data_IF_173138560878
#
_entry.id   IF_173138560878
#
_cell.length_a   1.000
_cell.length_b   1.000
_cell.length_c   1.000
_cell.angle_alpha   90.00
_cell.angle_beta   90.00
_cell.angle_gamma   90.00
#
_symmetry.space_group_name_H-M   'P 1'
#
loop_
_entity.id
_entity.type
_entity.pdbx_description
1 polymer ?
#
# COMPACT_ATOMS: atom_id res chain seq x y z
N UNK A 1 38.04 -6.02 -16.93
CA UNK A 1 37.34 -7.64 -17.20
C UNK A 1 36.37 -7.67 -18.33
N UNK A 2 36.93 -8.82 -19.28
CA UNK A 2 35.91 -8.49 -20.25
C UNK A 2 34.54 -8.93 -19.95
N UNK A 3 33.13 -8.43 -20.36
CA UNK A 3 31.68 -9.41 -20.21
C UNK A 3 31.58 -10.62 -20.11
N UNK A 4 31.28 -11.36 -19.64
CA UNK A 4 30.76 -12.39 -20.34
C UNK A 4 29.39 -11.70 -21.22
N UNK A 5 29.68 -12.22 -22.52
CA UNK A 5 29.12 -12.09 -23.82
C UNK A 5 28.00 -13.51 -23.59
N UNK A 6 26.73 -12.93 -23.55
CA UNK A 6 25.51 -14.29 -23.08
C UNK A 6 25.47 -14.56 -24.80
N UNK A 7 26.11 -14.46 -25.86
CA UNK A 7 25.64 -14.67 -27.39
C UNK A 7 27.11 -14.12 -28.18
N UNK A 8 27.82 -15.10 -29.09
CA UNK A 8 26.41 -15.25 -29.72
C UNK A 8 25.94 -16.98 -29.67
N UNK A 9 24.97 -16.83 -29.45
CA UNK A 9 24.31 -18.03 -30.29
C UNK A 9 24.65 -18.72 -31.49
N UNK A 10 25.37 -19.29 -32.53
CA UNK A 10 25.91 -19.42 -33.68
C UNK A 10 24.23 -19.74 -34.62
N UNK A 11 23.88 -18.88 -34.93
CA UNK A 11 22.47 -19.02 -36.15
C UNK A 11 21.72 -18.38 -36.07
N UNK A 12 21.71 -17.60 -34.23
CA UNK A 12 20.16 -16.89 -33.32
C UNK A 12 20.14 -15.27 -34.73
N UNK A 13 20.53 -14.75 -34.80
CA UNK A 13 20.07 -13.82 -35.98
C UNK A 13 19.37 -14.11 -37.10
N UNK A 14 20.41 -14.87 -38.09
CA UNK A 14 19.54 -15.72 -39.03
C UNK A 14 18.42 -16.02 -38.61
N UNK A 15 17.68 -16.48 -37.92
CA UNK A 15 16.83 -17.43 -37.22
C UNK A 15 15.39 -16.24 -36.80
N UNK A 16 16.11 -15.25 -35.95
CA UNK A 16 15.07 -14.13 -35.42
C UNK A 16 15.09 -13.39 -36.82
N UNK A 17 15.76 -13.18 -37.78
CA UNK A 17 15.59 -12.67 -38.93
C UNK A 17 14.37 -12.96 -39.64
N UNK A 18 14.45 -14.55 -39.81
CA UNK A 18 13.59 -15.58 -40.48
C UNK A 18 12.03 -15.35 -39.96
N UNK A 19 12.31 -15.47 -38.65
CA UNK A 19 10.65 -15.69 -37.47
C UNK A 19 10.54 -13.97 -37.85
N UNK A 20 11.27 -12.86 -37.79
CA UNK A 20 10.24 -11.83 -37.88
C UNK A 20 9.31 -11.33 -39.27
N UNK A 21 10.43 -11.87 -40.14
CA UNK A 21 10.16 -11.97 -41.44
C UNK A 21 8.21 -12.42 -41.26
N UNK A 22 8.33 -13.99 -41.19
CA UNK A 22 6.85 -14.78 -41.23
C UNK A 22 6.46 -13.75 -40.14
N UNK A 23 6.73 -13.63 -38.83
CA UNK A 23 5.58 -12.77 -38.30
C UNK A 23 5.35 -11.70 -38.82
N UNK A 24 5.38 -10.50 -39.60
CA UNK A 24 5.63 -9.30 -40.01
C UNK A 24 4.68 -10.21 -41.29
N UNK A 25 4.97 -11.12 -42.21
CA UNK A 25 3.43 -11.56 -43.09
C UNK A 25 2.40 -11.80 -42.58
N UNK A 26 2.44 -12.69 -41.19
CA UNK A 26 1.41 -13.08 -40.63
C UNK A 26 0.16 -11.84 -39.75
N UNK A 27 0.68 -10.98 -39.50
CA UNK A 27 0.53 -9.73 -38.70
C UNK A 27 0.06 -8.52 -39.47
N UNK A 28 0.14 -8.65 -40.73
CA UNK A 28 0.63 -6.81 -41.46
C UNK A 28 -0.34 -6.14 -41.02
N UNK A 29 -1.72 -6.24 -40.88
CA UNK A 29 -2.87 -5.78 -40.51
C UNK A 29 -2.60 -5.43 -38.93
N UNK A 30 -2.14 -6.44 -38.11
CA UNK A 30 -2.36 -6.06 -36.69
C UNK A 30 -1.64 -4.85 -35.82
N UNK A 31 -3.03 -3.76 -34.66
CA UNK A 31 -2.71 -3.30 -33.96
C UNK A 31 -1.39 -3.52 -33.18
N UNK A 32 -0.44 -2.62 -33.08
CA UNK A 32 0.82 -2.83 -32.03
C UNK A 32 -0.33 -3.24 -30.31
N UNK A 33 0.60 -3.88 -29.83
CA UNK A 33 0.31 -4.38 -28.74
C UNK A 33 0.86 -3.27 -27.66
N UNK A 34 -0.45 -2.91 -26.94
CA UNK A 34 -0.10 -1.70 -26.04
C UNK A 34 -0.15 -1.37 -24.13
N UNK A 35 0.51 -1.27 -23.54
CA UNK A 35 0.30 -1.56 -22.06
C UNK A 35 -0.70 -0.17 -21.37
N UNK A 36 -1.02 -0.24 -20.34
CA UNK A 36 -1.83 0.72 -19.84
C UNK A 36 -1.05 1.72 -19.85
N UNK A 37 0.39 2.18 -19.79
CA UNK A 37 1.24 3.22 -20.41
C UNK A 37 1.21 4.04 -21.56
N UNK A 38 0.16 2.97 -22.56
CA UNK A 38 0.59 3.02 -23.58
C UNK A 38 1.91 2.70 -24.85
N UNK A 39 2.86 2.04 -23.70
CA UNK A 39 3.94 1.80 -23.95
C UNK A 39 4.10 0.54 -24.86
N UNK A 40 4.37 0.79 -26.26
CA UNK A 40 4.43 -0.33 -26.90
C UNK A 40 5.15 -2.23 -26.87
N UNK A 41 4.41 -3.04 -26.49
CA UNK A 41 5.14 -4.32 -26.29
C UNK A 41 5.59 -4.63 -27.49
N UNK A 42 7.05 -5.21 -27.09
CA UNK A 42 7.63 -6.38 -28.68
C UNK A 42 6.63 -7.42 -28.41
N UNK A 43 6.58 -8.17 -29.65
CA UNK A 43 5.95 -9.30 -29.80
C UNK A 43 6.76 -10.46 -29.22
N UNK A 44 8.15 -10.71 -29.52
CA UNK A 44 9.00 -11.60 -28.55
C UNK A 44 10.44 -11.15 -28.38
N UNK A 45 10.28 -10.95 -26.75
CA UNK A 45 11.73 -10.64 -26.21
C UNK A 45 12.61 -12.23 -26.27
N UNK A 46 14.11 -11.59 -26.71
CA UNK A 46 14.64 -12.53 -27.12
C UNK A 46 16.56 -12.28 -26.24
N UNK A 47 17.04 -12.84 -25.69
CA UNK A 47 18.76 -12.84 -25.05
C UNK A 47 19.01 -11.01 -25.94
N UNK A 48 18.55 -10.59 -27.11
CA UNK A 48 19.21 -9.59 -27.71
C UNK A 48 18.40 -8.34 -27.11
N UNK A 49 17.75 -8.51 -26.74
CA UNK A 49 17.07 -7.51 -25.56
C UNK A 49 17.30 -7.06 -24.34
N UNK A 50 18.48 -7.52 -23.79
CA UNK A 50 19.05 -7.31 -22.69
C UNK A 50 20.29 -6.80 -23.31
N UNK A 51 20.58 -5.74 -22.71
CA UNK A 51 22.10 -4.83 -22.81
C UNK A 51 22.74 -5.26 -21.67
N UNK A 52 24.05 -5.46 -21.69
CA UNK A 52 25.34 -6.00 -20.75
C UNK A 52 24.72 -5.68 -19.29
N UNK A 53 24.08 -6.71 -18.67
CA UNK A 53 24.17 -6.48 -17.10
C UNK A 53 25.26 -5.79 -16.64
N UNK A 54 25.78 -5.37 -15.59
CA UNK A 54 26.50 -5.33 -14.49
C UNK A 54 25.97 -5.66 -13.18
N UNK A 55 25.78 -6.90 -12.93
CA UNK A 55 24.88 -7.64 -11.65
C UNK A 55 25.03 -6.61 -10.27
N UNK A 56 25.91 -5.90 -10.42
CA UNK A 56 26.33 -5.37 -8.87
C UNK A 56 25.63 -4.14 -9.09
N UNK A 57 25.35 -3.20 -10.59
CA UNK A 57 25.39 -1.84 -10.33
C UNK A 57 23.85 -1.87 -10.93
N UNK A 58 23.24 -3.47 -11.56
CA UNK A 58 21.68 -2.94 -12.32
C UNK A 58 20.55 -4.01 -11.38
N UNK A 59 21.24 -4.83 -10.51
CA UNK A 59 20.96 -5.93 -9.94
C UNK A 59 21.12 -5.94 -8.40
N UNK A 60 21.95 -6.00 -7.96
CA UNK A 60 23.07 -6.02 -6.83
C UNK A 60 22.39 -7.55 -6.04
N UNK A 61 22.64 -7.37 -4.46
CA UNK A 61 22.68 -8.34 -3.64
C UNK A 61 20.88 -7.87 -2.79
N UNK A 62 19.93 -9.06 -2.15
CA UNK A 62 18.83 -8.47 -2.12
C UNK A 62 19.55 -7.56 -0.15
N UNK A 63 18.84 -6.79 -0.05
CA UNK A 63 19.10 -5.73 1.21
C UNK A 63 20.29 -5.04 0.87
N UNK A 64 20.78 -4.90 -0.13
CA UNK A 64 21.72 -3.43 -0.73
C UNK A 64 21.31 -2.88 -1.85
N UNK A 65 22.25 -1.86 -2.09
CA UNK A 65 22.02 -1.09 -3.05
C UNK A 65 22.12 -2.00 -4.79
N UNK A 66 21.59 -1.50 -5.36
CA UNK A 66 20.22 -0.75 -5.61
C UNK A 66 19.14 -1.16 -5.17
N UNK A 67 18.87 -2.12 -4.16
CA UNK A 67 17.55 -2.44 -3.64
C UNK A 67 16.65 -2.71 -4.60
N UNK A 68 16.75 -3.53 -5.68
CA UNK A 68 15.85 -3.63 -6.72
C UNK A 68 14.90 -4.79 -6.37
N UNK A 69 15.96 -5.94 -5.34
CA UNK A 69 15.17 -7.23 -4.92
C UNK A 69 14.45 -6.87 -3.24
N UNK A 70 14.42 -5.88 -2.98
CA UNK A 70 14.08 -5.52 -1.42
C UNK A 70 14.84 -5.39 -0.59
N UNK A 71 14.63 -4.73 0.91
CA UNK A 71 15.03 -4.09 1.36
C UNK A 71 16.20 -5.27 2.78
N UNK A 72 15.70 -6.45 2.73
CA UNK A 72 16.12 -7.49 3.48
C UNK A 72 16.71 -8.62 2.52
N UNK A 73 18.23 -8.91 3.31
CA UNK A 73 19.17 -10.02 2.65
C UNK A 73 18.06 -11.47 2.53
N UNK A 74 17.49 -11.54 3.73
CA UNK A 74 16.54 -12.67 3.75
C UNK A 74 15.70 -12.92 2.88
N UNK A 75 15.03 -11.57 1.94
CA UNK A 75 14.37 -11.40 1.09
C UNK A 75 12.65 -11.88 2.12
N UNK A 76 12.09 -13.19 1.84
CA UNK A 76 10.82 -13.39 2.57
C UNK A 76 10.80 -14.84 2.88
N UNK A 77 12.01 -15.17 3.04
CA UNK A 77 12.75 -16.62 3.72
C UNK A 77 12.66 -16.52 5.36
N UNK A 78 13.23 -15.21 5.54
CA UNK A 78 13.67 -15.02 7.12
C UNK A 78 12.21 -14.24 7.59
N UNK A 79 11.34 -13.68 6.87
CA UNK A 79 9.79 -13.02 7.70
C UNK A 79 8.90 -13.38 6.22
N UNK A 80 7.76 -14.42 6.13
CA UNK A 80 7.03 -14.15 5.31
C UNK A 80 6.27 -12.71 5.16
N UNK A 81 5.86 -12.01 4.60
CA UNK A 81 4.64 -11.44 3.82
C UNK A 81 3.66 -11.45 4.68
N UNK A 82 3.06 -10.44 5.23
CA UNK A 82 1.52 -10.38 6.11
C UNK A 82 0.30 -10.43 5.22
N UNK A 83 -0.34 -11.67 5.10
CA UNK A 83 -1.26 -12.01 4.53
C UNK A 83 -3.08 -10.49 5.22
N UNK A 84 -2.83 -9.76 4.85
CA UNK A 84 -4.37 -8.66 5.47
C UNK A 84 -5.36 -9.05 4.55
N UNK A 85 -6.51 -9.34 5.30
CA UNK A 85 -7.76 -9.22 5.04
C UNK A 85 -8.50 -8.07 5.27
N UNK A 86 -8.83 -7.07 4.31
CA UNK A 86 -9.57 -6.21 4.55
C UNK A 86 -11.13 -6.52 4.83
N UNK A 87 -11.63 -6.33 5.97
CA UNK A 87 -13.38 -6.66 6.62
C UNK A 87 -13.66 -5.01 6.60
N UNK A 88 -15.36 -5.13 5.63
CA UNK A 88 -15.81 -3.86 6.17
C UNK A 88 -17.40 -4.60 5.88
N UNK A 89 -17.74 -4.83 7.10
CA UNK A 89 -19.12 -5.39 6.18
C UNK A 89 -20.09 -5.26 7.96
N UNK A 90 -21.07 -5.08 7.76
CA UNK A 90 -22.42 -5.09 8.84
C UNK A 90 -22.09 -4.58 10.48
N UNK A 91 -22.66 -5.02 11.36
CA UNK A 91 -22.53 -5.09 12.80
C UNK A 91 -21.05 -5.04 13.39
N UNK A 92 -20.71 -4.50 14.41
CA UNK A 92 -19.58 -5.23 15.64
C UNK A 92 -19.01 -6.84 15.69
N UNK A 93 -20.48 -7.17 15.65
CA UNK A 93 -20.52 -8.58 15.72
C UNK A 93 -20.28 -9.79 14.58
N UNK A 94 -20.51 -8.52 13.44
CA UNK A 94 -20.43 -9.56 11.81
C UNK A 94 -18.75 -9.54 12.04
N UNK A 95 -18.30 -8.42 12.18
CA UNK A 95 -16.95 -8.36 11.55
C UNK A 95 -16.16 -9.00 12.76
N UNK A 96 -16.50 -9.20 14.39
CA UNK A 96 -15.74 -10.14 15.01
C UNK A 96 -15.94 -11.81 14.61
N UNK A 97 -17.10 -12.16 13.80
CA UNK A 97 -17.12 -13.58 13.06
C UNK A 97 -16.56 -13.41 11.96
N UNK A 98 -16.13 -12.74 11.42
CA UNK A 98 -15.57 -12.67 9.90
C UNK A 98 -13.96 -12.69 10.32
N UNK A 99 -13.60 -12.35 11.10
CA UNK A 99 -12.65 -11.53 11.94
C UNK A 99 -11.82 -13.00 12.40
N UNK A 100 -12.70 -13.99 12.83
CA UNK A 100 -12.07 -15.20 14.22
C UNK A 100 -12.05 -15.95 12.38
N UNK A 101 -12.34 -16.19 11.55
CA UNK A 101 -12.74 -17.10 10.34
C UNK A 101 -11.46 -16.90 9.28
N UNK A 102 -11.10 -15.80 9.65
CA UNK A 102 -9.87 -15.38 8.33
C UNK A 102 -8.91 -15.95 8.87
N UNK A 103 -8.73 -15.59 10.58
CA UNK A 103 -7.68 -15.41 10.98
C UNK A 103 -7.23 -17.21 11.32
N UNK A 104 -8.28 -17.81 11.17
CA UNK A 104 -8.42 -19.36 11.26
C UNK A 104 -8.15 -19.98 10.28
N UNK A 105 -7.92 -18.98 8.97
CA UNK A 105 -7.88 -19.90 7.85
C UNK A 105 -6.63 -19.91 7.82
N UNK A 106 -5.81 -18.99 8.12
CA UNK A 106 -4.13 -18.18 8.50
C UNK A 106 -3.72 -17.05 7.87
N UNK A 107 -4.80 -15.99 8.04
CA UNK A 107 -4.10 -14.60 7.96
C UNK A 107 -3.83 -14.06 9.43
N UNK A 108 -2.11 -13.48 9.31
CA UNK A 108 -1.53 -12.85 10.00
C UNK A 108 -1.88 -11.32 10.12
N UNK A 109 -2.86 -10.85 10.15
CA UNK A 109 -2.91 -9.63 9.73
C UNK A 109 -4.19 -9.11 9.23
N UNK A 110 -4.92 -8.10 9.54
CA UNK A 110 -6.36 -7.15 9.29
C UNK A 110 -6.39 -6.00 8.75
N UNK A 111 -7.61 -5.78 8.33
CA UNK A 111 -8.24 -4.38 7.79
C UNK A 111 -9.32 -4.13 8.92
N UNK A 112 -9.94 -3.04 9.45
CA UNK A 112 -11.04 -2.68 9.56
C UNK A 112 -11.14 -1.49 8.65
N UNK A 113 -12.44 -1.66 7.89
CA UNK A 113 -13.30 -0.36 7.03
C UNK A 113 -14.37 -0.35 7.76
N UNK A 114 -14.56 0.75 8.44
CA UNK A 114 -15.75 1.39 9.02
C UNK A 114 -16.43 1.86 7.49
N UNK A 115 -17.40 1.91 8.45
CA UNK A 115 -18.92 2.12 7.80
C UNK A 115 -18.93 3.64 7.18
N UNK A 116 -19.65 3.97 6.57
CA UNK A 116 -20.10 5.19 5.73
C UNK A 116 -20.38 6.66 6.56
N UNK A 117 -20.97 6.19 7.82
CA UNK A 117 -21.18 7.00 8.96
C UNK A 117 -19.16 8.04 8.97
N UNK A 118 -18.34 7.18 9.70
CA UNK A 118 -17.20 7.44 10.01
C UNK A 118 -16.81 8.55 8.72
N UNK A 119 -16.94 7.68 7.69
CA UNK A 119 -16.09 7.91 6.53
C UNK A 119 -16.71 9.31 6.47
N UNK A 120 -17.58 9.98 6.58
CA UNK A 120 -18.45 10.75 6.36
C UNK A 120 -18.37 12.36 7.95
N UNK A 121 -17.76 11.32 8.73
CA UNK A 121 -18.02 11.97 9.72
C UNK A 121 -18.93 12.38 10.46
N UNK A 122 -19.87 11.03 10.63
CA UNK A 122 -21.03 11.35 11.24
C UNK A 122 -21.33 9.75 12.24
N UNK A 123 -22.18 10.21 13.34
CA UNK A 123 -22.08 8.74 14.61
C UNK A 123 -23.50 8.15 13.69
N UNK A 124 -23.99 7.14 13.87
CA UNK A 124 -24.83 6.09 13.15
C UNK A 124 -26.41 6.79 13.36
N UNK A 125 -26.17 7.18 13.90
CA UNK A 125 -27.75 7.89 14.24
C UNK A 125 -28.03 9.31 13.91
N UNK A 126 -26.79 9.64 12.85
CA UNK A 126 -26.75 10.71 11.91
C UNK A 126 -27.02 10.49 11.26
N UNK A 127 -26.71 9.45 10.27
CA UNK A 127 -27.15 8.94 8.81
C UNK A 127 -28.36 8.11 8.73
N UNK A 128 -28.65 7.76 7.52
CA UNK A 128 -29.94 7.00 7.24
C UNK A 128 -29.73 5.55 7.16
N UNK A 129 -30.12 4.91 8.32
CA UNK A 129 -29.76 3.49 8.54
C UNK A 129 -29.44 2.44 7.30
N UNK A 130 -30.35 2.11 6.31
CA UNK A 130 -30.39 1.44 4.70
C UNK A 130 -28.93 2.30 4.33
N UNK A 131 -27.55 2.42 4.81
CA UNK A 131 -26.62 3.25 4.37
C UNK A 131 -25.51 2.42 5.28
N UNK A 132 -26.16 2.09 6.68
CA UNK A 132 -25.64 1.26 7.86
C UNK A 132 -24.81 -0.06 7.85
N UNK A 133 -23.52 -0.43 7.94
CA UNK A 133 -22.89 -2.02 7.69
C UNK A 133 -22.64 -2.09 6.24
N UNK A 134 -23.23 -1.29 5.47
CA UNK A 134 -23.36 -2.00 3.89
C UNK A 134 -21.58 -2.02 2.98
N UNK A 135 -21.04 -0.86 3.35
CA UNK A 135 -19.60 -1.05 2.81
C UNK A 135 -18.57 -0.32 3.52
N UNK A 136 -19.04 -0.86 5.42
CA UNK A 136 -18.18 -1.40 6.20
C UNK A 136 -18.76 -1.52 7.42
N UNK A 137 -17.75 -1.65 8.44
CA UNK A 137 -18.03 -1.86 10.00
C UNK A 137 -18.59 -1.12 10.58
N UNK A 138 -19.80 -1.12 11.22
CA UNK A 138 -20.38 0.01 12.37
C UNK A 138 -19.89 0.00 13.44
N UNK A 139 -19.03 1.04 13.46
CA UNK A 139 -17.83 1.44 14.98
C UNK A 139 -17.96 2.77 15.37
N UNK A 140 -18.60 2.78 16.02
CA UNK A 140 -18.69 4.36 16.71
C UNK A 140 -18.99 4.74 18.34
N UNK A 141 -18.76 3.50 18.46
CA UNK A 141 -18.12 3.32 20.30
C UNK A 141 -16.90 2.49 21.04
N UNK A 142 -16.64 2.76 21.83
CA UNK A 142 -15.64 2.07 22.48
C UNK A 142 -15.80 0.44 22.37
N UNK A 143 -17.05 -0.02 23.23
CA UNK A 143 -17.92 -1.06 22.96
C UNK A 143 -17.77 -1.63 21.96
N UNK A 144 -18.21 -1.04 20.74
CA UNK A 144 -18.27 -1.99 19.41
C UNK A 144 -17.04 -2.11 18.97
N UNK A 145 -16.03 -1.42 18.95
CA UNK A 145 -14.45 -1.78 18.71
C UNK A 145 -14.09 -2.72 19.29
N UNK A 146 -14.40 -2.84 21.00
CA UNK A 146 -14.40 -3.92 22.26
C UNK A 146 -14.96 -5.35 21.59
N UNK A 147 -15.82 -5.15 21.19
CA UNK A 147 -16.77 -5.84 20.21
C UNK A 147 -16.68 -6.70 18.74
N UNK A 148 -15.39 -5.97 18.43
CA UNK A 148 -15.34 -6.01 16.62
C UNK A 148 -13.91 -7.11 17.27
N UNK A 149 -13.06 -6.92 18.32
CA UNK A 149 -11.93 -7.72 18.66
C UNK A 149 -12.17 -8.46 19.81
N UNK A 150 -13.38 -9.32 20.48
CA UNK A 150 -14.10 -10.02 21.22
C UNK A 150 -13.03 -11.51 20.56
N UNK A 151 -12.42 -11.57 22.22
CA UNK A 151 -11.46 -12.90 22.04
C UNK A 151 -10.10 -12.51 21.18
N UNK A 152 -10.23 -11.66 20.41
CA UNK A 152 -8.97 -11.58 19.73
C UNK A 152 -7.30 -10.87 20.70
N UNK A 153 -6.44 -11.47 20.37
CA UNK A 153 -5.08 -10.81 20.97
C UNK A 153 -5.10 -9.77 20.07
N UNK A 154 -4.81 -8.93 20.44
CA UNK A 154 -4.73 -7.04 19.94
C UNK A 154 -3.07 -7.13 20.16
N UNK A 155 -2.41 -7.59 20.72
CA UNK A 155 -0.91 -7.74 21.27
C UNK A 155 0.09 -8.61 19.98
N UNK A 156 -0.98 -9.20 19.12
CA UNK A 156 -0.27 -10.19 18.66
C UNK A 156 -0.61 -10.35 17.32
N UNK A 157 -1.70 -9.27 17.15
CA UNK A 157 -2.74 -9.37 15.99
C UNK A 157 -1.88 -7.90 15.17
N UNK A 158 -1.48 -7.67 13.93
CA UNK A 158 -1.33 -6.42 13.65
C UNK A 158 -2.56 -5.96 12.89
N UNK A 159 -3.13 -4.95 12.78
CA UNK A 159 -4.12 -4.26 12.52
C UNK A 159 -3.86 -3.04 11.42
N UNK A 160 -4.95 -2.68 10.98
CA UNK A 160 -4.93 -1.79 9.56
C UNK A 160 -6.36 -0.34 10.08
N UNK A 161 -5.98 0.61 10.15
CA UNK A 161 -7.51 0.89 10.53
C UNK A 161 -7.79 2.15 8.75
N UNK A 162 -8.71 1.46 8.43
CA UNK A 162 -8.77 2.74 7.38
C UNK A 162 -9.99 4.11 7.39
N UNK A 163 -9.42 4.50 8.15
CA UNK A 163 -10.07 5.55 8.85
C UNK A 163 -9.56 6.91 8.12
N UNK A 164 -10.33 8.04 7.41
CA UNK A 164 -9.71 8.94 7.03
C UNK A 164 -9.76 10.00 7.66
N UNK A 165 -9.80 10.01 9.19
CA UNK A 165 -9.71 10.52 10.16
C UNK A 165 -9.47 9.67 11.37
N UNK A 166 -7.66 9.67 10.93
CA UNK A 166 -7.05 8.85 11.64
C UNK A 166 -7.12 8.32 12.78
N UNK A 167 -7.15 9.59 13.60
CA UNK A 167 -7.80 9.18 15.38
C UNK A 167 -8.48 8.25 15.72
N UNK A 168 -9.70 8.45 15.14
CA UNK A 168 -10.91 7.99 15.77
C UNK A 168 -10.93 6.37 16.14
N UNK A 169 -10.30 5.78 14.95
CA UNK A 169 -10.74 4.12 15.06
C UNK A 169 -9.51 3.74 15.97
N UNK A 170 -7.89 4.30 15.81
CA UNK A 170 -7.25 4.54 16.80
C UNK A 170 -7.28 4.48 17.80
N UNK A 171 -7.88 5.59 18.33
CA UNK A 171 -7.96 6.10 20.06
C UNK A 171 -9.03 4.87 20.52
N UNK A 172 -10.27 4.48 19.75
CA UNK A 172 -11.08 3.25 19.93
C UNK A 172 -10.06 2.08 20.34
N UNK A 173 -9.04 1.78 19.08
CA UNK A 173 -8.10 0.53 19.61
C UNK A 173 -7.42 0.76 21.00
N UNK A 174 -6.81 1.60 21.33
CA UNK A 174 -5.96 2.41 22.57
C UNK A 174 -6.74 1.83 23.25
N UNK A 175 -8.26 2.32 23.39
CA UNK A 175 -8.91 2.60 24.67
C UNK A 175 -9.53 1.32 24.52
N UNK A 176 -9.61 0.36 23.98
CA UNK A 176 -9.69 -1.15 24.42
C UNK A 176 -8.63 -1.75 24.79
N UNK A 177 -7.45 -1.54 24.46
CA UNK A 177 -6.05 -2.23 24.94
C UNK A 177 -6.07 -1.57 26.55
N UNK A 178 -6.44 -0.09 26.66
CA UNK A 178 -6.34 -0.23 28.38
C UNK A 178 -6.92 -0.83 29.21
N UNK A 179 -8.32 -1.25 28.64
CA UNK A 179 -9.62 -2.07 29.23
C UNK A 179 -8.98 -3.09 29.48
N UNK A 180 -7.87 -3.73 28.17
CA UNK A 180 -7.74 -4.92 28.60
C UNK A 180 -5.84 -4.93 29.46
N UNK A 181 -5.60 -3.94 30.04
CA UNK A 181 -4.52 -4.07 30.10
C UNK A 181 -3.11 -4.29 29.48
N UNK A 182 -3.39 -4.09 28.22
CA UNK A 182 -2.44 -4.36 27.32
C UNK A 182 -1.67 -2.64 26.79
N UNK A 183 -0.09 -2.47 27.14
CA UNK A 183 0.34 -1.72 27.13
C UNK A 183 0.73 -1.08 25.54
N UNK A 184 0.24 0.26 25.29
CA UNK A 184 0.17 0.92 23.99
C UNK A 184 1.18 0.56 22.97
N UNK A 185 2.72 0.47 23.54
CA UNK A 185 3.92 -0.26 22.88
C UNK A 185 3.36 -1.65 22.06
N UNK A 186 2.73 -1.95 22.52
CA UNK A 186 2.70 -3.49 21.82
C UNK A 186 1.77 -3.67 21.18
N UNK A 187 0.57 -2.28 20.89
CA UNK A 187 -0.37 -2.09 19.84
C UNK A 187 0.71 -1.96 18.01
N UNK A 188 0.57 -2.81 16.99
CA UNK A 188 1.20 -2.72 15.69
C UNK A 188 -0.28 -2.58 15.00
N UNK A 189 0.42 -1.81 13.73
CA UNK A 189 -0.45 -1.43 12.74
C UNK A 189 -0.21 -0.43 12.00
N UNK A 190 -1.14 0.01 11.18
CA UNK A 190 -0.82 1.60 10.27
C UNK A 190 -2.25 2.26 10.34
N UNK A 191 -2.58 3.18 10.36
CA UNK A 191 -3.75 4.31 9.52
C UNK A 191 -3.48 4.09 8.53
N UNK A 192 -4.24 3.51 7.65
CA UNK A 192 -4.09 2.93 5.93
C UNK A 192 -4.91 4.34 4.97
N UNK A 193 -5.38 5.09 5.65
CA UNK A 193 -6.38 6.07 4.55
C UNK A 193 -5.84 7.69 5.52
N UNK A 194 -4.21 7.65 6.00
CA UNK A 194 -4.06 9.02 7.00
C UNK A 194 -3.84 9.83 5.04
N UNK A 195 -3.65 9.46 4.54
CA UNK A 195 -3.04 9.86 3.31
C UNK A 195 -4.39 10.70 2.91
N UNK A 196 -4.12 12.31 3.30
CA UNK A 196 -5.02 13.44 2.77
C UNK A 196 -5.00 13.75 0.93
N UNK A 197 -4.36 14.12 1.27
CA UNK A 197 -3.53 14.35 -0.26
C UNK A 197 -4.15 13.48 -1.20
N UNK A 198 -4.17 12.04 -1.55
CA UNK A 198 -4.70 11.19 -2.49
C UNK A 198 -6.25 11.36 -2.04
N UNK A 199 -6.64 11.72 -1.24
CA UNK A 199 -7.93 11.54 -1.34
C UNK A 199 -8.85 12.52 -1.82
N UNK A 200 -8.01 14.50 -1.68
CA UNK A 200 -8.23 15.15 -2.27
C UNK A 200 -8.40 15.21 -4.05
N UNK A 201 -7.51 14.46 -4.12
CA UNK A 201 -6.68 14.43 -5.63
C UNK A 201 -7.62 13.60 -6.84
N UNK A 202 -7.76 12.33 -5.97
CA UNK A 202 -8.37 11.41 -6.49
C UNK A 202 -9.65 11.55 -6.12
N UNK A 203 -10.31 12.65 -5.69
CA UNK A 203 -11.74 12.53 -4.73
C UNK A 203 -12.59 11.10 -4.75
N UNK A 204 -11.85 10.49 -3.64
CA UNK A 204 -12.12 9.28 -2.90
C UNK A 204 -12.85 9.35 -2.25
N UNK A 205 -13.03 9.99 -0.90
CA UNK A 205 -13.39 10.35 -0.18
C UNK A 205 -14.44 11.84 0.54
N UNK A 206 -15.57 11.73 0.80
CA UNK A 206 -15.82 12.45 1.67
C UNK A 206 -15.16 13.54 2.60
N UNK A 207 -14.47 14.52 2.67
CA UNK A 207 -13.84 14.97 3.85
C UNK A 207 -14.90 16.24 4.39
N UNK A 208 -14.77 16.11 5.97
CA UNK A 208 -15.43 17.30 6.52
C UNK A 208 -14.47 18.98 6.67
N UNK A 209 -13.29 18.11 6.72
CA UNK A 209 -11.98 18.93 7.00
C UNK A 209 -11.43 19.41 6.03
N UNK A 210 -11.14 21.29 6.27
CA UNK A 210 -10.32 21.83 4.95
C UNK A 210 -9.17 20.81 4.73
N UNK A 211 -8.07 21.18 3.50
CA UNK A 211 -7.16 20.73 3.55
C UNK A 211 -6.08 21.22 4.24
N UNK A 212 -6.07 22.40 4.70
CA UNK A 212 -5.20 22.42 6.42
C UNK A 212 -5.40 21.69 7.81
N UNK A 213 -7.10 21.91 7.54
CA UNK A 213 -6.86 20.73 8.83
C UNK A 213 -6.42 19.55 8.82
N UNK A 214 -6.86 18.79 8.03
CA UNK A 214 -6.28 17.84 7.28
C UNK A 214 -4.70 17.30 7.61
N UNK A 215 -3.94 18.44 6.97
CA UNK A 215 -2.93 18.88 7.36
C UNK A 215 -2.40 18.56 8.86
N UNK A 216 -2.90 19.90 9.43
CA UNK A 216 -2.62 19.84 11.20
C UNK A 216 -3.40 18.42 11.29
N UNK A 217 -4.45 17.71 11.37
CA UNK A 217 -4.19 16.68 12.37
C UNK A 217 -3.61 15.36 11.88
N UNK A 218 -2.80 14.91 10.07
CA UNK A 218 -1.96 13.99 10.37
C UNK A 218 -0.67 14.54 10.90
N UNK A 219 0.07 15.77 11.07
CA UNK A 219 1.04 16.16 12.15
C UNK A 219 0.95 15.69 13.38
N UNK A 220 0.14 16.35 14.02
CA UNK A 220 -0.80 15.72 15.37
C UNK A 220 -0.70 14.29 15.75
N UNK A 221 -1.25 13.47 14.43
CA UNK A 221 -1.49 12.18 14.70
C UNK A 221 0.31 11.53 14.52
N UNK A 222 0.96 12.00 13.76
CA UNK A 222 2.12 11.34 13.09
C UNK A 222 3.41 11.61 14.55
N UNK A 223 2.97 12.87 14.97
CA UNK A 223 3.59 13.05 16.23
C UNK A 223 3.39 12.34 17.17
N UNK A 224 1.85 12.02 17.61
CA UNK A 224 1.44 11.05 18.84
C UNK A 224 1.74 9.62 18.78
N UNK A 225 1.78 9.51 17.57
CA UNK A 225 2.14 7.88 17.41
C UNK A 225 3.80 7.73 17.57
N UNK A 226 4.60 8.41 17.07
CA UNK A 226 6.01 8.32 17.02
C UNK A 226 6.48 8.69 18.78
N UNK A 227 5.65 9.51 19.65
CA UNK A 227 6.14 9.50 21.15
C UNK A 227 4.74 8.30 22.09
N UNK A 228 4.09 7.90 21.64
CA UNK A 228 2.58 7.35 22.67
C UNK A 228 2.81 5.46 21.73
N UNK A 229 2.76 5.69 20.41
CA UNK A 229 2.53 4.03 20.30
C UNK A 229 3.64 3.95 19.20
N UNK A 230 4.87 3.92 19.44
CA UNK A 230 6.13 3.67 18.80
C UNK A 230 5.91 2.05 17.72
N UNK A 231 5.07 1.24 17.56
CA UNK A 231 5.26 0.41 16.62
C UNK A 231 3.94 0.25 15.56
N UNK A 232 3.17 1.74 15.74
CA UNK A 232 2.11 1.96 14.94
C UNK A 232 2.75 2.73 13.48
N UNK A 233 2.30 2.97 12.41
CA UNK A 233 2.43 3.23 11.16
C UNK A 233 1.25 4.68 10.85
N UNK A 234 2.10 5.47 11.23
CA UNK A 234 0.78 6.78 11.36
C UNK A 234 0.56 7.15 10.23
N UNK A 235 0.95 6.17 9.08
CA UNK A 235 0.86 7.22 7.58
C UNK A 235 1.10 5.84 6.79
N UNK A 236 -0.15 6.08 5.71
CA UNK A 236 0.48 4.92 4.50
C UNK A 236 0.43 6.01 3.39
N UNK A 237 1.04 6.34 2.26
CA UNK A 237 1.35 7.06 1.43
C UNK A 237 0.64 5.87 0.43
N UNK A 238 -1.01 7.01 -0.43
CA UNK A 238 -1.81 5.67 -1.27
C UNK A 238 -1.68 6.09 -2.54
N UNK A 239 -0.85 5.00 -3.59
CA UNK A 239 -0.53 5.37 -5.12
C UNK A 239 -2.23 4.50 -4.92
N UNK A 240 -2.87 3.82 -5.07
CA UNK A 240 -3.95 2.84 -4.96
C UNK A 240 -5.06 4.13 -5.57
N UNK A 241 -5.28 5.00 -4.91
CA UNK A 241 -6.27 5.70 -5.37
C UNK A 241 -6.33 6.85 -6.43
N UNK A 242 -4.57 6.71 -7.25
CA UNK A 242 -4.40 7.71 -8.22
C UNK A 242 -4.43 6.82 -9.13
N UNK A 243 -3.84 5.65 -9.20
CA UNK A 243 -3.91 4.19 -10.31
C UNK A 243 -5.62 3.73 -10.71
N UNK A 244 -6.78 4.00 -9.58
CA UNK A 244 -7.90 3.98 -9.29
C UNK A 244 -8.73 5.13 -10.47
N UNK A 245 -8.08 6.17 -10.32
CA UNK A 245 -8.63 7.24 -10.85
C UNK A 245 -7.85 7.27 -11.83
N UNK A 246 -7.41 6.56 -12.71
CA UNK A 246 -6.95 6.37 -14.22
C UNK A 246 -5.49 7.00 -13.96
N UNK A 247 -4.57 6.98 -13.28
CA UNK A 247 -3.79 6.91 -13.32
C UNK A 247 -2.54 6.16 -14.11
N UNK A 248 -1.76 6.07 -14.73
CA UNK A 248 -0.76 5.03 -15.27
C UNK A 248 -0.27 4.18 -13.97
N UNK A 249 0.88 3.56 -14.03
CA UNK A 249 1.58 2.90 -13.29
C UNK A 249 2.50 3.73 -12.76
N UNK A 250 3.53 4.17 -13.84
CA UNK A 250 4.04 5.44 -14.03
C UNK A 250 3.94 6.76 -12.86
N UNK A 251 3.17 7.20 -13.36
CA UNK A 251 1.89 8.15 -12.64
C UNK A 251 1.85 8.01 -11.06
N UNK A 252 1.16 7.02 -11.18
CA UNK A 252 0.69 6.77 -9.79
C UNK A 252 1.88 6.69 -8.89
N UNK A 253 3.10 6.24 -9.36
CA UNK A 253 4.15 6.13 -8.49
C UNK A 253 4.65 7.64 -8.30
N UNK A 254 4.84 8.59 -9.38
CA UNK A 254 4.95 9.86 -9.72
C UNK A 254 4.22 10.93 -8.26
N UNK A 255 3.05 10.67 -8.39
CA UNK A 255 2.49 11.02 -7.66
C UNK A 255 2.30 10.67 -6.08
N UNK A 256 2.82 9.36 -5.65
CA UNK A 256 2.55 8.76 -4.41
C UNK A 256 4.11 9.35 -3.66
N UNK A 257 5.29 8.89 -4.49
CA UNK A 257 6.35 10.10 -4.04
C UNK A 257 6.41 11.36 -3.86
N UNK A 258 6.16 12.02 -5.00
CA UNK A 258 5.70 13.83 -4.47
C UNK A 258 4.57 14.14 -3.16
N UNK A 259 3.62 12.85 -3.16
CA UNK A 259 2.79 13.00 -1.56
C UNK A 259 3.50 12.78 -0.44
N UNK A 260 4.73 11.99 -0.69
CA UNK A 260 5.78 11.58 0.64
C UNK A 260 6.38 12.63 1.02
N UNK A 261 6.94 13.27 -0.18
CA UNK A 261 8.01 14.69 -0.31
C UNK A 261 7.54 15.18 0.74
N UNK A 262 5.90 15.79 0.22
CA UNK A 262 4.66 16.89 0.96
C UNK A 262 5.11 16.39 2.01
N UNK A 263 4.46 15.44 2.86
CA UNK A 263 4.52 15.02 4.20
C UNK A 263 5.61 14.95 5.11
N UNK A 264 6.73 14.52 4.19
CA UNK A 264 8.23 14.97 5.29
C UNK A 264 8.43 16.29 5.06
N UNK A 265 8.36 17.47 4.26
CA UNK A 265 8.52 18.90 4.26
C UNK A 265 7.56 19.03 5.82
N UNK A 266 6.27 18.89 5.00
CA UNK A 266 5.61 19.10 6.68
C UNK A 266 5.84 18.79 8.18
N UNK A 267 6.04 17.42 8.18
CA UNK A 267 7.06 17.04 9.16
C UNK A 267 8.35 17.70 9.41
N UNK A 268 9.18 17.83 8.99
CA UNK A 268 10.18 18.97 9.18
C UNK A 268 9.88 20.38 9.73
N UNK A 269 9.02 20.96 9.15
CA UNK A 269 8.71 22.36 9.45
C UNK A 269 7.71 22.50 10.74
N UNK A 270 7.04 21.11 11.00
CA UNK A 270 6.60 20.76 12.13
C UNK A 270 7.29 20.56 13.60
N UNK A 271 8.92 20.36 12.98
CA UNK A 271 10.07 20.33 14.03
C UNK A 271 10.35 18.68 14.88
N UNK A 272 9.19 18.09 13.70
CA UNK A 272 10.27 16.76 13.79
C UNK A 272 11.00 16.38 13.10
N UNK A 273 11.58 15.23 13.65
CA UNK A 273 13.24 14.46 13.78
C UNK A 273 13.01 13.85 12.29
N UNK A 274 13.66 13.51 11.24
CA UNK A 274 13.84 12.67 9.70
C UNK A 274 13.74 11.43 10.21
N UNK A 275 14.59 11.19 11.64
CA UNK A 275 14.91 9.89 11.56
C UNK A 275 13.67 9.19 12.27
N UNK A 276 12.65 9.63 13.23
CA UNK A 276 12.00 9.24 13.85
C UNK A 276 10.48 9.03 12.88
N UNK A 277 10.41 9.06 11.96
CA UNK A 277 9.25 9.37 11.37
C UNK A 277 8.89 8.98 10.00
N UNK A 278 10.33 8.95 9.42
CA UNK A 278 10.56 8.59 7.94
C UNK A 278 10.40 7.10 7.90
N UNK A 279 10.66 6.46 8.98
CA UNK A 279 11.08 4.87 9.01
C UNK A 279 9.12 3.82 9.09
N UNK A 280 8.60 5.27 9.44
CA UNK A 280 7.08 4.92 9.92
C UNK A 280 6.33 5.25 9.05
N UNK A 281 6.81 5.63 7.42
CA UNK A 281 5.92 5.54 6.74
C UNK A 281 5.67 4.23 5.72
N UNK A 282 4.64 4.30 5.37
CA UNK A 282 4.53 2.76 4.41
C UNK A 282 3.94 3.29 3.20
N UNK A 283 3.84 2.28 2.32
CA UNK A 283 3.41 2.70 0.59
C UNK A 283 2.03 1.47 0.09
N UNK A 284 1.15 2.33 -0.12
CA UNK A 284 0.20 1.34 -0.77
C UNK A 284 0.35 1.54 -2.26
N UNK A 285 0.52 0.55 -2.85
CA UNK A 285 0.19 0.63 -4.20
C UNK A 285 -0.67 -0.63 -4.69
N UNK A 286 -1.46 0.03 -5.55
CA UNK A 286 -2.60 -0.83 -6.60
C UNK A 286 -1.49 -1.79 -7.60
N UNK A 287 -2.08 -3.21 -8.10
CA UNK A 287 -1.38 -4.01 -8.97
C UNK A 287 -2.64 -4.22 -10.28
N UNK A 288 -2.08 -3.55 -11.16
CA UNK A 288 -2.87 -3.43 -12.36
C UNK A 288 -2.62 -5.03 -12.97
N UNK A 289 -3.43 -5.43 -14.23
CA UNK A 289 -3.04 -6.97 -14.74
C UNK A 289 -1.80 -6.27 -15.93
N UNK A 290 -1.03 -5.41 -15.83
CA UNK A 290 0.02 -5.20 -17.09
C UNK A 290 1.28 -5.74 -16.02
N UNK A 291 1.52 -7.12 -15.84
CA UNK A 291 2.14 -7.52 -14.68
C UNK A 291 3.51 -7.78 -14.58
N UNK A 292 4.19 -7.25 -15.87
CA UNK A 292 5.91 -6.60 -16.19
C UNK A 292 5.90 -5.26 -16.00
N UNK A 293 5.05 -4.30 -16.06
CA UNK A 293 4.61 -3.00 -15.63
C UNK A 293 4.89 -2.84 -14.32
N UNK A 294 4.06 -3.36 -13.54
CA UNK A 294 3.48 -3.70 -12.39
C UNK A 294 5.01 -3.80 -11.10
N UNK A 295 5.69 -5.28 -11.76
CA UNK A 295 6.64 -5.42 -11.29
C UNK A 295 8.24 -4.50 -11.27
N UNK A 296 8.20 -3.72 -12.50
CA UNK A 296 9.00 -2.64 -12.75
C UNK A 296 8.56 -1.38 -11.74
N UNK A 297 7.60 -1.23 -11.43
CA UNK A 297 7.03 0.01 -10.86
C UNK A 297 7.45 -0.41 -9.42
N UNK A 298 7.32 -1.63 -8.74
CA UNK A 298 7.76 -2.34 -7.53
C UNK A 298 8.97 -1.81 -7.23
N UNK A 299 9.85 -2.80 -8.20
CA UNK A 299 11.43 -2.20 -8.33
C UNK A 299 11.53 -0.77 -8.36
N UNK A 300 11.17 0.20 -9.11
CA UNK A 300 12.16 1.29 -9.29
C UNK A 300 11.37 1.88 -8.28
N UNK A 301 10.45 1.59 -7.33
CA UNK A 301 9.83 2.06 -6.09
C UNK A 301 10.97 2.24 -5.05
N UNK A 302 11.41 1.05 -4.69
CA UNK A 302 12.82 0.72 -3.72
C UNK A 302 14.06 1.34 -3.95
N UNK A 303 14.35 1.81 -5.18
CA UNK A 303 15.15 2.29 -5.55
C UNK A 303 15.37 4.16 -5.00
N UNK A 304 14.09 4.37 -4.12
CA UNK A 304 14.37 5.85 -4.21
C UNK A 304 13.85 6.53 -2.94
#
# INVERSE_FOLDING_TARGET
MSKPMLLPLPGFEQSRARWLQNFETQTANAEPLRNRSGNERKTLYTPADRDSECYMDDLGFPGEAPMTRGIYASMHRGRPWSQRQLIGLGTPEDYNRRLKRILASGANAVSLIPCNSVYRGFDADQVDPVLLGTCGAVVNTVDDMETCFAEVDLAALSTAMNDPLPFTLLAFVLAVAERRGIPWTQITGTSNQSDYISHFVANHMFFRLSLPGSRRMLLDHIKFCNERVPNWNPLSVVGQHMQQAGATPAEAMAFTLCSAIQYAEDCLEAGLEATRFLPRFTFFFDISMSFFEEIAKFRACLLY
#
